data_IF_277420132608
#
_entry.id   IF_277420132608
#
_cell.length_a   1.000
_cell.length_b   1.000
_cell.length_c   1.000
_cell.angle_alpha   90.00
_cell.angle_beta   90.00
_cell.angle_gamma   90.00
#
_symmetry.space_group_name_H-M   'P 1'
#
loop_
_entity.id
_entity.type
_entity.pdbx_description
1 polymer ?
#
# COMPACT_ATOMS: atom_id res chain seq x y z
N UNK A 1 -1.11 -11.18 -9.68
CA UNK A 1 -1.46 -9.25 -10.05
C UNK A 1 -0.26 -8.89 -9.17
N UNK A 2 -0.14 -7.54 -9.75
CA UNK A 2 0.62 -7.01 -8.76
C UNK A 2 0.15 -6.43 -7.25
N UNK A 3 -0.91 -6.38 -7.16
CA UNK A 3 -1.88 -6.28 -5.52
C UNK A 3 -2.03 -6.76 -4.53
N UNK A 4 -2.11 -8.88 -5.14
CA UNK A 4 -1.73 -9.05 -4.23
C UNK A 4 -0.81 -9.62 -4.19
N UNK A 5 0.61 -9.19 -4.78
CA UNK A 5 1.63 -9.43 -4.15
C UNK A 5 1.46 -8.24 -2.81
N UNK A 6 1.46 -7.15 -3.13
CA UNK A 6 1.38 -6.32 -1.80
C UNK A 6 0.74 -6.28 -0.63
N UNK A 7 -0.12 -6.98 -0.74
CA UNK A 7 -1.27 -7.37 0.24
C UNK A 7 -0.51 -8.93 1.04
N UNK A 8 0.26 -9.90 0.23
CA UNK A 8 0.82 -11.01 0.63
C UNK A 8 2.37 -10.19 1.60
N UNK A 9 2.66 -9.37 1.42
CA UNK A 9 3.75 -8.42 2.31
C UNK A 9 3.17 -7.31 3.24
N UNK A 10 1.71 -7.14 3.47
CA UNK A 10 1.61 -6.56 4.57
C UNK A 10 0.66 -7.80 5.42
N UNK A 11 0.55 -8.83 4.91
CA UNK A 11 0.01 -10.21 5.84
C UNK A 11 0.97 -10.56 6.54
N UNK A 12 2.70 -10.87 5.81
CA UNK A 12 3.63 -11.23 6.29
C UNK A 12 4.13 -10.46 7.42
N UNK A 13 4.24 -8.99 7.14
CA UNK A 13 4.24 -8.10 8.28
C UNK A 13 3.78 -8.14 9.13
N UNK A 14 2.91 -8.60 8.91
CA UNK A 14 1.72 -8.27 10.82
C UNK A 14 1.52 -10.21 11.11
N UNK A 15 2.26 -10.82 10.70
CA UNK A 15 2.34 -12.14 10.64
C UNK A 15 0.85 -12.60 11.02
N UNK A 16 0.22 -12.49 9.73
CA UNK A 16 -1.36 -13.18 9.40
C UNK A 16 -0.97 -14.08 8.85
N UNK A 17 -2.32 -15.07 8.29
CA UNK A 17 -2.45 -16.23 7.00
C UNK A 17 -2.56 -15.48 6.13
N UNK A 18 -2.25 -15.98 4.61
CA UNK A 18 -2.91 -15.68 3.25
C UNK A 18 -4.15 -16.12 3.01
N UNK A 19 -4.65 -17.00 4.34
CA UNK A 19 -6.11 -17.20 4.58
C UNK A 19 -7.16 -15.97 4.21
N UNK A 20 -6.78 -14.86 5.11
CA UNK A 20 -7.53 -13.96 5.03
C UNK A 20 -7.63 -13.22 3.47
N UNK A 21 -7.17 -13.48 2.40
CA UNK A 21 -7.40 -13.18 1.02
C UNK A 21 -8.44 -13.54 0.69
N UNK A 22 -9.47 -12.93 0.14
CA UNK A 22 -10.85 -12.80 -0.27
C UNK A 22 -10.61 -11.95 -1.94
N UNK A 23 -11.36 -13.06 -2.89
CA UNK A 23 -11.37 -12.66 -4.21
C UNK A 23 -12.72 -11.29 -4.18
N UNK A 24 -12.99 -10.17 -4.76
CA UNK A 24 -13.64 -9.54 -4.93
C UNK A 24 -13.95 -9.49 -6.34
N UNK A 25 -15.38 -9.34 -7.24
CA UNK A 25 -15.55 -8.93 -8.40
C UNK A 25 -14.86 -7.20 -8.76
N UNK A 26 -13.95 -7.22 -9.79
CA UNK A 26 -13.25 -5.99 -10.50
C UNK A 26 -14.10 -5.01 -10.19
N UNK A 27 -13.88 -3.49 -10.38
CA UNK A 27 -14.53 -2.62 -10.44
C UNK A 27 -14.48 -2.51 -12.16
N UNK A 28 -15.59 -1.99 -12.57
CA UNK A 28 -15.94 -1.56 -13.38
C UNK A 28 -15.04 -0.25 -13.65
N UNK A 29 -13.87 0.06 -14.46
CA UNK A 29 -13.18 1.31 -14.96
C UNK A 29 -11.64 0.94 -13.83
N UNK A 30 -11.55 -0.41 -13.66
CA UNK A 30 -9.87 -0.47 -12.70
C UNK A 30 -8.96 -0.60 -13.97
N UNK A 31 -7.98 0.61 -14.12
CA UNK A 31 -6.79 0.37 -15.23
C UNK A 31 -5.84 -0.65 -14.63
N UNK A 32 -5.53 -1.55 -15.72
CA UNK A 32 -5.07 -2.63 -15.57
C UNK A 32 -3.56 -2.49 -14.99
N UNK A 33 -2.70 -0.87 -15.30
CA UNK A 33 -1.05 -0.63 -15.50
C UNK A 33 -1.20 0.67 -15.19
N UNK A 34 -0.29 1.07 -14.34
CA UNK A 34 -0.10 2.15 -14.53
C UNK A 34 1.52 2.10 -14.10
N UNK A 35 2.82 3.03 -14.97
CA UNK A 35 4.20 2.43 -14.66
C UNK A 35 4.31 4.23 -14.90
N UNK A 36 5.23 4.42 -14.31
CA UNK A 36 6.17 6.17 -14.70
C UNK A 36 7.46 5.92 -14.89
N UNK A 37 7.64 6.32 -16.13
CA UNK A 37 9.20 6.52 -16.30
C UNK A 37 9.81 7.44 -15.43
N UNK A 38 10.68 7.27 -14.74
CA UNK A 38 11.30 8.68 -13.59
C UNK A 38 12.90 8.75 -14.52
N UNK A 39 13.48 8.64 -15.27
CA UNK A 39 14.44 8.77 -16.09
C UNK A 39 14.93 10.20 -16.23
N UNK A 40 13.97 10.94 -16.68
CA UNK A 40 13.71 12.12 -17.16
C UNK A 40 14.88 13.00 -15.49
N UNK A 41 13.81 12.85 -14.61
CA UNK A 41 14.02 13.46 -13.30
C UNK A 41 15.45 13.13 -12.41
N UNK A 42 15.42 11.60 -12.63
CA UNK A 42 16.95 11.19 -12.23
C UNK A 42 18.13 11.94 -13.10
N UNK A 43 17.89 12.37 -14.49
CA UNK A 43 19.14 12.79 -15.00
C UNK A 43 18.69 14.06 -14.79
N UNK A 44 18.15 15.08 -15.12
CA UNK A 44 18.24 16.48 -15.06
C UNK A 44 18.24 17.03 -13.53
N UNK A 45 17.76 16.17 -12.41
CA UNK A 45 17.71 16.57 -11.02
C UNK A 45 18.95 15.56 -10.42
N UNK A 46 19.41 14.46 -10.24
CA UNK A 46 19.69 13.75 -9.83
C UNK A 46 19.24 13.13 -9.01
N UNK A 47 18.07 13.11 -8.91
CA UNK A 47 16.70 12.81 -8.60
C UNK A 47 16.95 11.01 -8.19
N UNK A 48 16.55 10.46 -6.67
CA UNK A 48 16.33 9.13 -6.67
C UNK A 48 15.71 8.52 -5.46
N UNK A 49 14.67 7.79 -5.57
CA UNK A 49 14.00 7.35 -4.26
C UNK A 49 14.63 7.02 -3.05
N UNK A 50 14.37 7.67 -2.15
CA UNK A 50 15.15 7.21 -0.92
C UNK A 50 14.62 6.12 0.01
N UNK A 51 14.01 5.80 -0.65
CA UNK A 51 13.72 4.25 -0.10
C UNK A 51 13.24 3.43 -0.82
N UNK A 52 13.60 2.42 -0.87
CA UNK A 52 12.58 0.99 -1.97
C UNK A 52 10.94 0.96 -1.06
N UNK A 53 10.65 0.16 -2.38
CA UNK A 53 9.15 -0.02 -1.75
C UNK A 53 9.11 -0.78 -0.60
N UNK A 54 9.78 -2.00 -0.18
CA UNK A 54 9.50 -2.86 0.82
C UNK A 54 9.75 -2.23 2.33
N UNK A 55 11.03 -1.20 2.63
CA UNK A 55 11.05 -0.32 3.62
C UNK A 55 10.00 0.51 3.53
N UNK A 56 10.17 1.14 2.53
CA UNK A 56 8.60 2.62 2.82
C UNK A 56 7.33 1.62 3.64
N UNK A 57 7.28 0.27 2.48
CA UNK A 57 5.70 -0.26 3.07
C UNK A 57 5.88 -0.49 4.33
N UNK A 58 6.95 -1.21 5.40
CA UNK A 58 6.85 -1.69 6.79
C UNK A 58 7.08 -0.68 7.20
N UNK A 59 7.64 0.93 7.02
CA UNK A 59 7.33 1.88 7.79
C UNK A 59 6.03 2.76 7.94
N UNK A 60 5.34 2.42 6.77
CA UNK A 60 4.34 2.77 6.54
C UNK A 60 2.91 1.67 7.85
N UNK A 61 3.32 0.58 7.00
CA UNK A 61 2.22 -0.19 8.37
C UNK A 61 2.37 0.10 9.88
N UNK A 62 3.75 0.12 10.50
CA UNK A 62 4.41 0.63 11.42
C UNK A 62 3.98 2.00 11.90
N UNK A 63 3.32 3.11 11.22
CA UNK A 63 2.79 4.35 11.26
C UNK A 63 1.28 3.28 11.58
N UNK A 64 0.73 3.10 10.90
CA UNK A 64 -1.24 2.76 11.36
C UNK A 64 -0.93 2.12 12.26
N UNK A 65 -0.26 0.95 12.90
CA UNK A 65 0.03 0.78 13.81
C UNK A 65 -0.35 1.38 15.13
N UNK A 66 0.77 2.26 14.91
CA UNK A 66 1.59 3.45 15.94
C UNK A 66 0.52 4.33 15.88
N UNK A 67 -0.35 4.69 14.98
CA UNK A 67 -1.36 5.82 15.17
C UNK A 67 -2.95 5.13 15.02
N UNK A 68 -3.59 4.72 15.65
CA UNK A 68 -4.73 4.14 16.16
C UNK A 68 -5.72 4.95 16.08
N UNK A 69 -5.68 5.99 16.84
CA UNK A 69 -6.57 7.26 16.90
C UNK A 69 -6.63 8.24 15.70
N UNK A 70 -6.03 8.27 14.87
CA UNK A 70 -5.99 9.01 13.65
C UNK A 70 -7.01 8.27 12.78
N UNK A 71 -6.92 6.79 12.37
CA UNK A 71 -7.73 6.42 11.56
C UNK A 71 -8.97 5.76 11.98
N UNK A 72 -9.09 5.65 13.41
CA UNK A 72 -10.53 4.95 13.88
C UNK A 72 -11.50 6.08 13.50
N UNK A 73 -11.10 7.60 14.24
CA UNK A 73 -11.57 8.24 13.60
C UNK A 73 -12.17 8.82 12.37
N UNK A 74 -11.56 8.35 11.82
CA UNK A 74 -12.11 8.29 10.31
C UNK A 74 -13.17 7.81 9.69
N UNK A 75 -13.07 6.26 10.40
CA UNK A 75 -14.28 4.98 10.45
C UNK A 75 -15.13 5.27 10.98
N UNK A 76 -15.00 5.72 12.22
CA UNK A 76 -16.32 6.09 12.81
C UNK A 76 -17.25 7.63 12.61
N UNK A 77 -16.64 8.28 11.97
CA UNK A 77 -17.33 9.39 10.72
C UNK A 77 -17.71 9.11 9.55
N UNK A 78 -16.85 7.86 8.94
CA UNK A 78 -17.71 7.10 7.37
C UNK A 78 -18.63 6.01 8.24
N UNK A 79 -19.52 6.09 9.74
CA UNK A 79 -20.35 4.89 9.85
C UNK A 79 -19.93 3.47 9.69
N UNK A 80 -18.60 3.23 9.67
CA UNK A 80 -18.12 2.00 9.56
C UNK A 80 -17.91 1.25 10.64
N UNK A 81 -18.20 2.17 11.92
CA UNK A 81 -18.12 1.56 13.21
C UNK A 81 -19.69 1.85 13.64
#
# INVERSE_FOLDING_TARGET
SPNIEVVKLILDRLNKPHSLISYVTDRLGHDRRYAIDSSFAQHELNWKPLHNFKDGLESTIDWYLNNRAWWEALLERAGRY
#
